data_IF_680783217458
#
_entry.id   IF_680783217458
#
_cell.length_a   1.000
_cell.length_b   1.000
_cell.length_c   1.000
_cell.angle_alpha   90.00
_cell.angle_beta   90.00
_cell.angle_gamma   90.00
#
_symmetry.space_group_name_H-M   'P 1'
#
loop_
_entity.id
_entity.type
_entity.pdbx_description
1 polymer ?
#
# COMPACT_ATOMS: atom_id res chain seq x y z
N UNK A 1 -0.29 14.54 -2.15
CA UNK A 1 0.22 13.35 -2.96
C UNK A 1 -0.55 12.18 -2.74
N UNK A 2 -0.23 11.86 -1.64
CA UNK A 2 -0.54 10.42 -1.29
C UNK A 2 -2.03 9.58 -1.66
N UNK A 3 -2.77 10.47 -1.66
CA UNK A 3 -4.68 10.12 -2.10
C UNK A 3 -4.51 9.95 -3.12
N UNK A 4 -3.76 10.29 -4.80
CA UNK A 4 -3.94 10.42 -5.88
C UNK A 4 -2.99 8.97 -6.42
N UNK A 5 -2.10 9.28 -5.17
CA UNK A 5 -1.04 7.98 -5.47
C UNK A 5 -1.70 7.15 -5.43
N UNK A 6 -2.26 6.75 -4.33
CA UNK A 6 -2.88 5.07 -3.81
C UNK A 6 -4.07 4.95 -4.70
N UNK A 7 -4.93 6.09 -4.88
CA UNK A 7 -6.37 6.09 -6.23
C UNK A 7 -5.11 5.42 -7.57
N UNK A 8 -4.34 5.51 -7.97
CA UNK A 8 -3.69 5.51 -8.99
C UNK A 8 -3.32 4.26 -8.94
N UNK A 9 -2.07 3.54 -7.89
CA UNK A 9 -2.02 2.27 -7.73
C UNK A 9 -3.33 1.43 -7.47
N UNK A 10 -3.99 1.27 -7.20
CA UNK A 10 -5.19 1.01 -6.97
C UNK A 10 -5.84 0.59 -8.45
N UNK A 11 -6.23 1.61 -9.24
CA UNK A 11 -6.54 1.17 -10.51
C UNK A 11 -5.32 0.54 -11.52
N UNK A 12 -4.30 0.64 -11.31
CA UNK A 12 -3.44 -0.60 -11.67
C UNK A 12 -3.09 -1.82 -11.27
N UNK A 13 -3.27 -1.79 -9.94
CA UNK A 13 -3.40 -3.67 -9.66
C UNK A 13 -4.80 -4.12 -10.02
N UNK A 14 -5.56 -2.94 -9.82
CA UNK A 14 -7.19 -4.33 -10.72
C UNK A 14 -6.83 -4.21 -12.12
N UNK A 15 -6.28 -3.83 -12.78
CA UNK A 15 -5.78 -3.72 -13.90
C UNK A 15 -5.23 -5.04 -14.59
N UNK A 16 -3.99 -5.55 -13.15
CA UNK A 16 -2.98 -6.67 -13.72
C UNK A 16 -3.91 -7.76 -13.29
N UNK A 17 -4.56 -7.61 -11.88
CA UNK A 17 -5.38 -8.76 -11.79
C UNK A 17 -6.07 -9.40 -12.56
N UNK A 18 -6.83 -8.56 -13.72
CA UNK A 18 -7.56 -8.46 -14.51
C UNK A 18 -6.81 -9.45 -16.02
N UNK A 19 -5.54 -8.87 -15.87
CA UNK A 19 -4.58 -9.48 -16.89
C UNK A 19 -4.07 -10.70 -16.87
N UNK A 20 -3.34 -11.69 -17.83
CA UNK A 20 -2.76 -12.75 -17.77
C UNK A 20 -1.49 -12.78 -17.88
N UNK A 21 -0.65 -13.48 -17.15
CA UNK A 21 0.68 -13.43 -17.02
C UNK A 21 1.41 -13.36 -18.41
N UNK A 22 0.71 -13.97 -19.84
CA UNK A 22 1.27 -13.85 -21.27
C UNK A 22 1.15 -12.36 -22.01
N UNK A 23 0.29 -11.87 -21.14
CA UNK A 23 -0.29 -10.93 -21.88
C UNK A 23 0.87 -9.58 -22.13
N UNK A 24 1.02 -8.82 -23.76
CA UNK A 24 2.30 -8.52 -23.92
C UNK A 24 2.91 -7.28 -22.80
N UNK A 25 1.79 -6.73 -22.22
CA UNK A 25 2.39 -5.60 -20.92
C UNK A 25 2.15 -5.35 -19.89
N UNK A 26 2.15 -7.06 -19.33
CA UNK A 26 1.94 -7.69 -17.79
C UNK A 26 3.29 -7.30 -17.21
N UNK A 27 4.24 -7.90 -17.56
CA UNK A 27 5.52 -7.45 -16.80
C UNK A 27 5.78 -6.10 -17.03
N UNK A 28 5.40 -5.23 -17.87
CA UNK A 28 5.94 -3.97 -18.07
C UNK A 28 4.67 -3.03 -16.89
N UNK A 29 3.57 -3.39 -17.06
CA UNK A 29 2.89 -2.92 -15.82
C UNK A 29 3.00 -3.22 -13.94
N UNK A 30 3.61 -4.57 -14.45
CA UNK A 30 3.80 -5.05 -12.67
C UNK A 30 5.04 -4.04 -12.35
N UNK A 31 6.36 -4.16 -13.47
CA UNK A 31 7.15 -3.13 -13.03
C UNK A 31 7.00 -1.98 -12.43
N UNK A 32 6.63 -1.63 -13.52
CA UNK A 32 6.10 0.28 -13.19
C UNK A 32 5.07 0.17 -11.90
N UNK A 33 4.40 -0.94 -11.45
CA UNK A 33 3.43 -0.82 -9.83
C UNK A 33 4.60 -0.71 -9.06
N UNK A 34 5.60 -1.80 -9.53
CA UNK A 34 6.76 -1.95 -8.47
C UNK A 34 7.37 -0.33 -7.98
N UNK A 35 7.78 0.01 -9.29
CA UNK A 35 8.38 1.59 -9.42
C UNK A 35 7.85 2.84 -8.23
N UNK A 36 6.22 2.70 -8.71
CA UNK A 36 5.45 3.69 -8.07
C UNK A 36 5.63 3.22 -6.63
N UNK A 37 4.94 2.27 -5.96
CA UNK A 37 5.15 1.78 -5.02
C UNK A 37 6.56 2.19 -4.09
N UNK A 38 7.60 1.51 -4.40
CA UNK A 38 8.99 2.18 -4.16
C UNK A 38 9.37 3.84 -3.97
N UNK A 39 8.87 4.21 -5.30
CA UNK A 39 8.81 5.98 -4.62
C UNK A 39 7.99 6.27 -3.75
N UNK A 40 7.04 6.15 -3.67
CA UNK A 40 5.35 6.70 -2.50
C UNK A 40 6.40 5.93 -0.80
N UNK A 41 6.94 4.47 -1.13
CA UNK A 41 7.32 4.18 0.56
C UNK A 41 8.20 5.12 0.96
N UNK A 42 9.73 5.48 -0.33
CA UNK A 42 10.50 6.08 0.03
C UNK A 42 9.84 7.63 0.30
N UNK A 43 8.86 8.50 -0.01
CA UNK A 43 8.44 9.80 0.28
C UNK A 43 7.88 9.53 1.71
N UNK A 44 7.27 8.33 1.99
CA UNK A 44 6.12 8.67 3.18
C UNK A 44 7.59 7.97 4.21
N UNK A 45 8.61 7.66 4.39
CA UNK A 45 9.33 7.49 5.43
C UNK A 45 11.11 8.48 5.50
N UNK A 46 11.32 8.92 4.00
CA UNK A 46 12.16 10.05 4.25
C UNK A 46 12.33 10.78 5.34
N UNK A 47 13.47 11.66 5.88
CA UNK A 47 13.47 12.86 6.83
C UNK A 47 12.65 14.12 6.35
N UNK A 48 11.57 14.36 7.28
CA UNK A 48 10.62 15.19 7.03
C UNK A 48 9.28 14.84 6.25
N UNK A 49 9.24 13.26 5.82
CA UNK A 49 7.98 12.39 5.36
C UNK A 49 6.99 12.47 6.41
N UNK A 50 5.85 11.86 6.45
CA UNK A 50 4.47 11.25 6.91
C UNK A 50 4.99 10.52 8.25
N UNK A 51 6.13 10.01 8.37
CA UNK A 51 5.86 9.25 9.53
C UNK A 51 7.02 9.70 10.61
N UNK A 52 8.29 10.68 9.89
CA UNK A 52 8.78 11.95 10.59
C UNK A 52 7.88 12.94 10.95
N UNK A 53 6.74 13.40 10.75
CA UNK A 53 5.89 14.02 11.41
C UNK A 53 5.04 13.82 12.57
N UNK A 54 4.61 12.21 12.44
CA UNK A 54 3.47 11.70 13.05
C UNK A 54 4.58 11.43 14.24
N UNK A 55 5.83 11.05 14.54
CA UNK A 55 6.54 10.83 15.29
C UNK A 55 7.11 12.03 16.39
N UNK A 56 7.06 13.95 15.52
CA UNK A 56 7.04 14.96 15.98
C UNK A 56 5.89 15.56 16.58
N UNK A 57 4.64 14.64 15.85
CA UNK A 57 3.02 15.13 16.39
C UNK A 57 3.27 14.90 17.70
N UNK A 58 2.31 15.16 18.77
CA UNK A 58 1.70 14.91 20.13
C UNK A 58 0.31 13.88 20.12
N UNK A 59 0.51 12.64 18.95
CA UNK A 59 -0.29 11.64 18.76
C UNK A 59 0.25 10.52 19.40
N UNK A 60 -0.73 9.98 20.16
CA UNK A 60 -0.77 8.58 20.88
C UNK A 60 -0.17 7.31 19.90
N UNK A 61 1.16 7.36 19.10
CA UNK A 61 1.08 6.09 17.69
C UNK A 61 1.37 4.55 18.45
N UNK A 62 1.55 4.39 19.86
CA UNK A 62 1.28 3.26 20.55
C UNK A 62 -0.05 2.90 20.42
N UNK A 63 -1.30 3.60 20.75
CA UNK A 63 -2.73 3.28 21.10
C UNK A 63 -2.92 3.35 19.17
N UNK A 64 -2.83 4.29 18.67
CA UNK A 64 -2.80 4.03 17.08
C UNK A 64 -2.54 2.86 16.69
N UNK A 65 -1.47 2.25 16.67
CA UNK A 65 -1.00 1.10 16.21
C UNK A 65 -1.55 -0.14 16.98
N UNK A 66 -1.88 -0.39 18.03
CA UNK A 66 -3.20 -1.30 18.74
C UNK A 66 -4.36 -0.92 17.82
N UNK A 67 -4.95 -0.06 17.61
CA UNK A 67 -6.18 0.49 16.81
C UNK A 67 -5.76 -0.59 15.02
N UNK A 68 -5.10 0.07 14.68
CA UNK A 68 -4.65 -0.11 13.19
C UNK A 68 -4.30 -1.55 12.73
N UNK A 69 -3.37 -2.75 13.93
CA UNK A 69 -3.43 -3.75 13.94
C UNK A 69 -4.63 -4.47 14.11
N UNK A 70 -5.48 -4.36 14.93
CA UNK A 70 -7.03 -5.07 15.49
C UNK A 70 -7.78 -4.81 14.40
N UNK A 71 -7.61 -3.89 13.64
CA UNK A 71 -8.15 -3.29 12.41
C UNK A 71 -7.90 -4.08 11.19
N UNK A 72 -7.27 -4.25 10.51
CA UNK A 72 -6.59 -5.41 9.76
C UNK A 72 -6.60 -6.76 10.04
N UNK A 73 -6.33 -7.18 11.63
CA UNK A 73 -7.21 -8.47 11.92
C UNK A 73 -8.13 -8.58 11.33
N UNK A 74 -9.25 -7.91 11.93
CA UNK A 74 -11.14 -7.90 11.08
C UNK A 74 -10.78 -7.84 9.53
N UNK A 75 -10.08 -7.05 8.74
CA UNK A 75 -10.34 -7.00 7.75
C UNK A 75 -9.36 -8.15 6.81
N UNK A 76 -8.33 -8.90 7.42
CA UNK A 76 -8.11 -10.18 6.94
C UNK A 76 -8.90 -11.32 6.67
N UNK A 77 -9.63 -11.14 8.01
CA UNK A 77 -10.83 -12.51 8.22
C UNK A 77 -12.23 -11.82 7.74
N UNK A 78 -12.58 -10.65 7.22
CA UNK A 78 -13.80 -10.22 6.02
C UNK A 78 -13.44 -10.78 5.08
N UNK A 79 -11.75 -10.63 4.29
CA UNK A 79 -11.75 -10.88 3.55
C UNK A 79 -11.19 -12.32 2.99
N UNK A 80 -11.27 -13.35 4.01
CA UNK A 80 -11.13 -14.60 3.77
C UNK A 80 -10.08 -15.13 4.28
N UNK A 81 -9.46 -15.07 4.91
CA UNK A 81 -8.07 -14.89 5.13
C UNK A 81 -7.44 -16.65 4.36
N UNK A 82 -7.15 -16.71 3.04
CA UNK A 82 -6.50 -17.72 2.52
C UNK A 82 -5.24 -17.40 1.72
N UNK A 83 -4.55 -18.24 2.65
CA UNK A 83 -2.80 -18.14 2.06
C UNK A 83 -3.31 -19.07 0.95
N UNK A 84 -3.71 -18.83 -0.32
CA UNK A 84 -3.61 -19.46 -1.61
C UNK A 84 -2.78 -18.75 -2.70
N UNK A 85 -1.48 -18.87 -2.28
CA UNK A 85 -0.57 -19.51 -3.19
C UNK A 85 0.97 -19.92 -2.96
#
# INVERSE_FOLDING_TARGET
EAYVEHDGAKKLIAEIEEMRPSEEFYDAKVKVLGEYIKHHVKEEEQPGGVFAQAKQGDEDLEAMGERLEARKAELMEELGGEKTH
#
